data_IF_080749038958
#
_entry.id   IF_080749038958
#
_cell.length_a   1.000
_cell.length_b   1.000
_cell.length_c   1.000
_cell.angle_alpha   90.00
_cell.angle_beta   90.00
_cell.angle_gamma   90.00
#
_symmetry.space_group_name_H-M   'P 1'
#
loop_
_entity.id
_entity.type
_entity.pdbx_description
1 polymer ?
#
# COMPACT_ATOMS: atom_id res chain seq x y z
N UNK A 1 89.80 -48.42 -31.03
CA UNK A 1 89.79 -46.75 -30.42
C UNK A 1 89.34 -45.70 -31.53
N UNK A 2 88.45 -45.62 -31.45
CA UNK A 2 88.05 -44.25 -31.60
C UNK A 2 86.39 -44.52 -31.60
N UNK A 3 85.62 -43.21 -31.39
CA UNK A 3 83.76 -43.12 -30.90
C UNK A 3 83.84 -42.48 -31.55
N UNK A 4 82.18 -42.69 -31.82
CA UNK A 4 81.03 -41.69 -32.07
C UNK A 4 80.58 -41.90 -33.38
N UNK A 5 79.16 -42.03 -33.41
CA UNK A 5 78.13 -41.31 -32.39
C UNK A 5 76.59 -42.10 -32.55
N UNK A 6 75.86 -41.57 -31.79
CA UNK A 6 74.38 -42.35 -31.60
C UNK A 6 73.17 -41.62 -32.70
N UNK A 7 72.57 -42.50 -33.61
CA UNK A 7 71.55 -42.48 -34.13
C UNK A 7 70.56 -42.01 -33.68
N UNK A 8 70.02 -40.86 -35.09
CA UNK A 8 68.88 -40.20 -34.64
C UNK A 8 67.19 -40.63 -34.80
N UNK A 9 66.33 -40.40 -33.58
CA UNK A 9 65.17 -41.43 -33.39
C UNK A 9 64.19 -40.37 -34.57
N UNK A 10 63.12 -41.20 -35.14
CA UNK A 10 62.00 -40.85 -36.79
C UNK A 10 61.09 -39.88 -36.07
N UNK A 11 60.21 -39.18 -36.87
CA UNK A 11 59.41 -38.84 -36.53
C UNK A 11 58.06 -38.87 -36.28
N UNK A 12 56.99 -38.90 -35.96
CA UNK A 12 55.71 -38.79 -36.39
C UNK A 12 55.04 -37.81 -36.82
N UNK A 13 53.72 -37.19 -37.60
CA UNK A 13 53.05 -36.49 -37.51
C UNK A 13 52.28 -35.50 -36.78
N UNK A 14 52.26 -34.29 -36.80
CA UNK A 14 51.84 -33.38 -35.87
C UNK A 14 49.97 -33.37 -36.49
N UNK A 15 49.03 -33.47 -35.22
CA UNK A 15 47.75 -33.35 -35.80
C UNK A 15 47.80 -31.82 -35.66
N UNK A 16 46.57 -31.31 -36.32
CA UNK A 16 46.41 -29.72 -35.79
C UNK A 16 45.16 -29.31 -35.69
N UNK A 17 45.59 -28.74 -34.10
CA UNK A 17 44.13 -28.84 -32.90
C UNK A 17 43.14 -27.88 -33.16
N UNK A 18 42.09 -28.69 -32.72
CA UNK A 18 40.60 -28.78 -32.81
C UNK A 18 40.29 -27.07 -32.98
N UNK A 19 39.99 -25.95 -33.83
CA UNK A 19 39.36 -24.75 -33.52
C UNK A 19 38.14 -24.55 -32.87
N UNK A 20 38.24 -23.70 -31.66
CA UNK A 20 37.17 -23.66 -30.80
C UNK A 20 36.30 -22.26 -31.33
N UNK A 21 34.97 -22.98 -32.25
CA UNK A 21 34.21 -22.10 -32.72
C UNK A 21 33.65 -21.24 -31.66
N UNK A 22 34.12 -19.78 -31.89
CA UNK A 22 33.38 -18.70 -30.89
C UNK A 22 32.25 -18.39 -31.66
N UNK A 23 30.94 -18.98 -31.08
CA UNK A 23 29.83 -18.55 -31.91
C UNK A 23 30.44 -17.20 -31.85
N UNK A 24 29.95 -16.36 -33.01
CA UNK A 24 29.70 -14.83 -32.96
C UNK A 24 28.33 -15.05 -33.00
N UNK A 25 27.74 -13.65 -32.30
CA UNK A 25 26.05 -14.04 -32.58
C UNK A 25 25.84 -13.72 -33.99
N UNK A 26 24.88 -14.04 -34.69
CA UNK A 26 24.73 -13.40 -35.92
C UNK A 26 24.28 -12.16 -35.99
N UNK A 27 24.58 -11.09 -36.80
CA UNK A 27 24.22 -9.88 -37.45
C UNK A 27 22.82 -9.60 -36.83
N UNK A 28 22.05 -10.56 -37.39
CA UNK A 28 20.32 -10.70 -37.36
C UNK A 28 20.03 -10.50 -35.82
N UNK A 29 20.59 -11.31 -35.36
CA UNK A 29 20.21 -11.76 -33.60
C UNK A 29 20.99 -10.38 -32.88
N UNK A 30 22.13 -9.49 -33.08
CA UNK A 30 22.77 -8.37 -32.77
C UNK A 30 21.89 -7.54 -32.53
N UNK A 31 21.31 -7.29 -34.24
CA UNK A 31 20.17 -5.95 -34.83
C UNK A 31 19.00 -6.23 -33.74
N UNK A 32 18.55 -7.46 -33.67
CA UNK A 32 17.06 -7.80 -33.19
C UNK A 32 17.39 -7.55 -31.34
N UNK A 33 18.55 -7.70 -30.23
CA UNK A 33 18.61 -7.15 -29.67
C UNK A 33 19.25 -5.53 -29.33
N UNK A 34 19.33 -4.91 -30.30
CA UNK A 34 19.41 -3.68 -30.56
C UNK A 34 18.09 -3.26 -30.87
N UNK A 35 17.15 -3.55 -31.50
CA UNK A 35 15.83 -2.90 -31.61
C UNK A 35 14.95 -3.37 -30.23
N UNK A 36 15.51 -4.39 -29.87
CA UNK A 36 14.46 -4.71 -27.82
C UNK A 36 14.76 -3.82 -27.55
N UNK A 37 15.84 -3.46 -27.30
CA UNK A 37 16.91 -2.26 -26.04
C UNK A 37 16.37 -0.95 -26.59
N UNK A 38 16.04 -0.61 -27.96
CA UNK A 38 15.55 0.82 -28.40
C UNK A 38 14.19 1.05 -28.27
N UNK A 39 13.75 -0.12 -28.32
CA UNK A 39 12.15 -0.28 -27.72
C UNK A 39 11.78 -0.24 -26.53
N UNK A 40 12.54 -0.65 -25.74
CA UNK A 40 12.48 -0.90 -24.46
C UNK A 40 12.94 0.34 -23.60
N UNK A 41 13.83 1.25 -24.34
CA UNK A 41 14.16 2.48 -23.93
C UNK A 41 13.67 3.61 -24.19
N UNK A 42 13.12 3.40 -25.60
CA UNK A 42 11.78 4.34 -25.97
C UNK A 42 10.16 4.35 -24.67
N UNK A 43 10.28 3.02 -24.72
CA UNK A 43 9.15 2.93 -23.12
C UNK A 43 9.81 3.62 -22.19
N UNK A 44 10.31 3.44 -21.73
CA UNK A 44 11.06 3.82 -20.43
C UNK A 44 11.07 5.21 -20.60
N UNK A 45 11.56 6.09 -21.50
CA UNK A 45 11.91 7.17 -21.88
C UNK A 45 10.50 8.07 -21.47
N UNK A 46 9.20 7.67 -22.56
CA UNK A 46 7.98 8.06 -22.54
C UNK A 46 7.35 7.50 -21.07
N UNK A 47 7.85 6.60 -20.64
CA UNK A 47 6.66 6.05 -19.45
C UNK A 47 7.66 7.42 -18.69
N UNK A 48 8.81 7.56 -18.28
CA UNK A 48 9.44 8.89 -17.06
C UNK A 48 9.01 9.90 -17.43
N UNK A 49 9.09 10.67 -19.12
CA UNK A 49 8.48 11.70 -19.40
C UNK A 49 7.10 12.53 -18.63
N UNK A 50 5.74 11.19 -19.13
CA UNK A 50 4.57 11.33 -18.40
C UNK A 50 4.70 11.38 -16.96
N UNK A 51 5.84 10.45 -16.19
CA UNK A 51 5.73 10.33 -14.84
C UNK A 51 6.25 11.67 -14.13
N UNK A 52 7.28 12.35 -14.51
CA UNK A 52 7.71 13.67 -14.01
C UNK A 52 6.63 15.14 -14.66
N UNK A 53 6.00 14.82 -15.91
CA UNK A 53 4.81 15.40 -16.11
C UNK A 53 3.68 15.40 -15.43
N UNK A 54 3.22 14.10 -14.63
CA UNK A 54 2.22 14.08 -13.60
C UNK A 54 2.74 14.46 -12.09
N UNK A 55 3.99 14.25 -11.87
CA UNK A 55 4.57 14.96 -10.61
C UNK A 55 4.22 16.54 -10.61
N UNK A 56 4.92 17.11 -11.71
CA UNK A 56 5.14 18.30 -11.89
C UNK A 56 3.70 19.21 -11.49
N UNK A 57 2.49 18.54 -12.16
CA UNK A 57 1.26 18.84 -11.76
C UNK A 57 0.49 19.11 -10.42
N UNK A 58 1.26 18.01 -9.71
CA UNK A 58 0.39 17.24 -8.55
C UNK A 58 1.24 18.58 -7.35
N UNK A 59 2.95 19.09 -7.65
CA UNK A 59 3.37 19.87 -6.94
C UNK A 59 2.97 21.48 -7.47
N UNK A 60 2.66 21.22 -8.80
CA UNK A 60 1.58 22.87 -8.98
C UNK A 60 0.17 23.29 -8.21
N UNK A 61 -0.81 21.72 -7.89
CA UNK A 61 -1.80 21.98 -6.98
C UNK A 61 -1.53 22.34 -5.42
N UNK A 62 0.25 22.02 -5.46
CA UNK A 62 0.65 22.14 -3.53
C UNK A 62 0.64 21.02 -3.16
N UNK A 63 0.80 19.96 -4.09
CA UNK A 63 0.59 18.05 -3.44
C UNK A 63 2.38 18.14 -3.02
N UNK A 64 2.34 17.30 -2.73
CA UNK A 64 3.90 16.28 -2.48
C UNK A 64 4.27 15.08 -2.91
N UNK A 65 5.18 14.59 -3.56
CA UNK A 65 5.18 13.11 -3.92
C UNK A 65 7.05 13.04 -3.32
N UNK A 66 6.76 11.80 -2.84
CA UNK A 66 8.05 11.12 -2.15
C UNK A 66 7.99 10.10 -3.21
N UNK A 67 9.32 10.14 -3.73
CA UNK A 67 9.88 9.22 -4.53
C UNK A 67 10.90 7.76 -4.20
N UNK A 68 11.23 7.15 -4.13
CA UNK A 68 12.05 5.76 -3.72
C UNK A 68 13.08 5.98 -5.05
N UNK A 69 14.19 6.09 -4.82
CA UNK A 69 15.46 6.14 -5.21
C UNK A 69 15.81 4.51 -6.00
N UNK A 70 15.11 4.43 -7.49
CA UNK A 70 15.07 3.00 -8.01
C UNK A 70 15.92 3.17 -8.95
N UNK A 71 17.19 2.52 -9.05
CA UNK A 71 18.15 2.40 -10.31
C UNK A 71 19.53 1.39 -9.78
N UNK A 72 20.58 1.65 -10.82
CA UNK A 72 21.62 0.89 -10.16
C UNK A 72 22.34 1.85 -9.92
N UNK A 73 23.27 1.76 -8.69
CA UNK A 73 24.16 2.39 -8.30
C UNK A 73 25.10 3.58 -8.90
N UNK A 74 25.41 3.34 -10.22
CA UNK A 74 26.26 3.81 -10.90
C UNK A 74 25.70 4.78 -12.00
N UNK A 75 24.56 4.65 -12.07
CA UNK A 75 23.90 5.44 -13.19
C UNK A 75 23.32 6.62 -12.72
N UNK A 76 23.36 7.30 -11.61
CA UNK A 76 23.09 8.40 -10.60
C UNK A 76 24.20 9.07 -10.59
N UNK A 77 25.21 9.10 -10.56
CA UNK A 77 26.45 9.53 -11.05
C UNK A 77 26.68 9.96 -12.07
N UNK A 78 26.05 9.37 -13.37
CA UNK A 78 26.73 9.32 -14.68
C UNK A 78 25.68 10.66 -15.15
N UNK A 79 24.06 10.25 -14.86
CA UNK A 79 22.96 11.01 -15.33
C UNK A 79 22.99 12.44 -14.45
N UNK A 80 22.98 12.07 -13.15
CA UNK A 80 22.74 13.25 -12.14
C UNK A 80 21.49 13.30 -11.66
N UNK A 81 21.56 13.37 -10.23
CA UNK A 81 20.22 13.50 -9.38
C UNK A 81 19.03 13.70 -9.90
N UNK A 82 18.59 15.10 -10.67
CA UNK A 82 17.26 15.54 -11.04
C UNK A 82 16.83 14.71 -12.46
N UNK A 83 17.50 14.04 -13.07
CA UNK A 83 18.10 13.38 -14.46
C UNK A 83 17.28 11.96 -13.78
N UNK A 84 17.79 11.73 -12.79
CA UNK A 84 17.18 9.93 -12.25
C UNK A 84 16.12 9.85 -11.50
N UNK A 85 15.26 11.02 -11.52
CA UNK A 85 14.07 11.24 -10.96
C UNK A 85 12.71 10.81 -12.02
N UNK A 86 13.06 10.67 -13.01
CA UNK A 86 11.92 9.75 -14.21
C UNK A 86 12.23 7.72 -13.75
N UNK A 87 13.10 7.24 -12.85
CA UNK A 87 13.54 6.02 -12.86
C UNK A 87 12.75 6.17 -11.23
N UNK A 88 12.70 6.64 -10.65
CA UNK A 88 12.23 6.50 -9.47
C UNK A 88 10.84 5.81 -9.31
N UNK A 89 10.81 4.99 -8.10
CA UNK A 89 9.16 4.74 -8.11
C UNK A 89 8.24 5.53 -7.20
N UNK A 90 7.46 6.05 -7.56
CA UNK A 90 6.61 7.45 -7.17
C UNK A 90 5.63 6.16 -5.97
N UNK A 91 6.31 6.44 -4.46
CA UNK A 91 5.54 5.37 -3.39
C UNK A 91 4.55 6.44 -2.89
N UNK A 92 4.78 7.56 -2.40
CA UNK A 92 3.53 8.28 -1.51
C UNK A 92 3.32 9.60 -2.76
N UNK A 93 2.05 9.92 -3.21
CA UNK A 93 1.53 11.30 -3.55
C UNK A 93 0.17 11.71 -2.28
N UNK A 94 1.30 12.71 -1.91
CA UNK A 94 0.14 13.82 -0.68
C UNK A 94 -0.32 15.05 -1.49
N UNK A 95 -1.94 14.67 -1.63
CA UNK A 95 -2.34 15.87 -1.91
C UNK A 95 -3.59 16.67 -0.73
N UNK A 96 -3.37 16.18 0.38
CA UNK A 96 -3.91 16.60 1.74
C UNK A 96 -4.48 17.67 1.61
N UNK A 97 -5.50 18.47 2.21
CA UNK A 97 -5.75 20.02 2.02
C UNK A 97 -5.41 21.17 0.93
N UNK A 98 -5.48 19.98 -0.49
CA UNK A 98 -5.46 20.95 -1.87
C UNK A 98 -7.09 21.21 -1.83
N UNK A 99 -7.49 22.30 -2.25
CA UNK A 99 -8.88 23.19 -2.59
C UNK A 99 -9.39 22.50 -3.81
N UNK A 100 -8.50 21.80 -4.35
CA UNK A 100 -8.77 21.73 -6.03
C UNK A 100 -8.24 19.75 -6.18
N UNK A 101 -9.02 19.06 -5.55
CA UNK A 101 -8.79 17.57 -6.17
C UNK A 101 -9.98 17.63 -6.97
N UNK A 102 -9.85 17.43 -8.47
CA UNK A 102 -10.84 17.39 -8.92
C UNK A 102 -11.14 15.83 -9.83
N UNK A 103 -12.10 15.43 -10.92
CA UNK A 103 -11.53 13.62 -11.21
C UNK A 103 -10.76 13.71 -12.12
N UNK A 104 -10.42 14.70 -12.84
CA UNK A 104 -8.90 15.26 -13.90
C UNK A 104 -7.57 15.32 -13.15
N UNK A 105 -7.72 15.96 -11.92
CA UNK A 105 -6.39 15.64 -11.79
C UNK A 105 -5.74 14.53 -10.75
N UNK A 106 -6.99 13.34 -10.74
CA UNK A 106 -6.80 12.09 -9.99
C UNK A 106 -6.05 11.24 -11.85
N UNK A 107 -7.13 11.74 -12.83
CA UNK A 107 -6.98 11.19 -14.33
C UNK A 107 -5.10 10.93 -14.49
N UNK A 108 -4.18 11.97 -13.71
CA UNK A 108 -2.74 12.24 -13.95
C UNK A 108 -2.59 10.67 -13.11
N UNK A 109 -2.46 10.52 -12.12
CA UNK A 109 -2.17 9.24 -11.27
C UNK A 109 -2.00 8.53 -12.06
N UNK A 110 -2.97 7.86 -13.16
CA UNK A 110 -2.93 7.01 -14.02
C UNK A 110 -1.65 6.88 -14.45
N UNK A 111 -0.63 7.58 -14.78
CA UNK A 111 0.37 7.79 -16.01
C UNK A 111 1.63 7.49 -14.69
N UNK A 112 1.16 7.75 -13.45
CA UNK A 112 2.02 7.02 -12.22
C UNK A 112 2.11 5.78 -11.87
N UNK A 113 2.72 4.74 -12.41
CA UNK A 113 2.57 3.51 -12.73
C UNK A 113 2.66 2.67 -11.45
N UNK A 114 2.95 3.11 -10.09
CA UNK A 114 3.75 2.99 -9.13
C UNK A 114 3.03 3.66 -7.72
N UNK A 115 2.05 4.03 -7.76
CA UNK A 115 1.54 4.58 -6.27
C UNK A 115 1.48 4.00 -5.17
N UNK A 116 1.93 3.59 -4.50
CA UNK A 116 1.66 2.57 -3.27
C UNK A 116 0.81 3.54 -1.95
N UNK A 117 1.04 4.70 -1.71
CA UNK A 117 0.02 5.53 -0.97
C UNK A 117 -0.34 6.77 -1.48
N UNK A 118 -1.78 7.35 -1.36
CA UNK A 118 -2.25 8.15 -1.80
C UNK A 118 -3.21 8.98 -0.47
N UNK A 119 -2.91 10.41 -0.22
CA UNK A 119 -2.91 10.55 0.83
C UNK A 119 -4.14 11.93 -0.20
N UNK A 120 -5.38 12.04 0.40
CA UNK A 120 -6.65 13.18 -0.07
C UNK A 120 -7.14 13.49 1.16
N UNK A 121 -6.84 13.40 2.30
CA UNK A 121 -7.59 14.34 3.45
C UNK A 121 -7.63 15.78 3.52
N UNK A 122 -9.05 15.86 3.76
CA UNK A 122 -9.37 17.45 3.46
C UNK A 122 -9.65 17.85 2.58
N UNK A 123 -9.82 17.14 1.38
CA UNK A 123 -9.95 18.07 -0.02
C UNK A 123 -11.65 17.76 -0.15
N UNK A 124 -11.93 18.09 -1.49
CA UNK A 124 -13.33 18.00 -1.88
C UNK A 124 -13.94 17.15 -2.97
N UNK A 125 -12.97 16.12 -2.82
CA UNK A 125 -13.25 14.70 -3.55
C UNK A 125 -14.55 13.83 -3.14
N UNK A 126 -15.22 13.35 -4.37
CA UNK A 126 -16.27 13.01 -4.06
C UNK A 126 -16.49 11.93 -4.30
N UNK A 127 -17.28 11.14 -4.28
CA UNK A 127 -17.66 9.36 -5.05
C UNK A 127 -17.07 9.40 -6.55
N UNK A 128 -17.51 10.38 -7.03
CA UNK A 128 -16.98 10.47 -8.72
C UNK A 128 -15.62 10.53 -8.94
N UNK A 129 -14.55 10.93 -8.02
CA UNK A 129 -13.45 11.29 -7.80
C UNK A 129 -12.69 9.86 -7.02
N UNK A 130 -13.60 9.16 -6.39
CA UNK A 130 -13.05 8.24 -5.86
C UNK A 130 -12.52 7.54 -6.89
N UNK A 131 -13.80 6.93 -8.18
CA UNK A 131 -14.13 6.18 -9.05
C UNK A 131 -12.72 6.38 -10.11
N UNK A 132 -12.11 7.24 -10.21
CA UNK A 132 -11.06 7.25 -10.63
C UNK A 132 -9.57 6.39 -9.96
N UNK A 133 -9.68 6.03 -9.21
CA UNK A 133 -8.67 5.09 -8.49
C UNK A 133 -9.04 3.91 -8.74
N UNK A 134 -9.92 3.33 -9.23
CA UNK A 134 -9.63 1.83 -9.46
C UNK A 134 -8.90 0.80 -10.39
N UNK A 135 -8.02 1.81 -10.90
CA UNK A 135 -6.70 0.83 -11.61
C UNK A 135 -5.32 1.43 -10.49
N UNK A 136 -5.30 1.62 -9.79
CA UNK A 136 -3.90 1.87 -8.85
C UNK A 136 -4.41 0.53 -7.70
N UNK A 137 -4.11 -0.25 -8.75
CA UNK A 137 -4.10 -1.87 -7.94
C UNK A 137 -2.84 -2.10 -7.00
N UNK A 138 -1.82 -1.08 -7.26
CA UNK A 138 -0.60 -1.34 -6.46
C UNK A 138 -0.96 -0.78 -5.08
N UNK A 139 -2.33 -0.14 -4.95
CA UNK A 139 -1.99 1.23 -3.74
C UNK A 139 -2.62 0.72 -2.71
N UNK A 140 -1.35 0.66 -1.31
CA UNK A 140 -1.86 -0.08 -0.40
C UNK A 140 -2.15 1.10 1.11
N UNK A 141 -1.96 2.17 1.22
CA UNK A 141 -2.16 3.47 2.11
C UNK A 141 -3.50 4.26 1.31
N UNK A 142 -4.34 4.45 1.42
CA UNK A 142 -5.50 5.41 0.97
C UNK A 142 -6.36 6.48 2.34
N UNK A 143 -5.83 7.47 2.39
CA UNK A 143 -6.22 8.51 3.00
C UNK A 143 -7.53 9.16 2.54
N UNK A 144 -8.92 9.07 3.05
CA UNK A 144 -10.25 9.61 2.66
C UNK A 144 -10.67 10.80 3.64
N UNK A 145 -9.88 11.06 4.77
CA UNK A 145 -10.58 11.20 6.51
C UNK A 145 -10.84 13.33 5.35
N UNK A 146 -12.03 12.82 6.02
CA UNK A 146 -12.98 14.45 5.56
C UNK A 146 -13.35 14.84 4.53
N UNK A 147 -13.45 13.99 3.67
CA UNK A 147 -13.75 14.52 2.24
C UNK A 147 -15.25 13.85 1.99
N UNK A 148 -15.58 14.71 1.46
CA UNK A 148 -17.18 14.22 0.59
C UNK A 148 -17.59 12.79 0.99
N UNK A 149 -16.70 11.73 0.74
CA UNK A 149 -17.13 10.39 -0.13
C UNK A 149 -18.32 9.54 0.79
N UNK A 150 -19.01 8.91 0.38
CA UNK A 150 -20.11 8.12 0.81
C UNK A 150 -19.86 6.80 0.36
N UNK A 151 -21.17 5.76 0.52
CA UNK A 151 -21.53 4.38 0.41
C UNK A 151 -20.93 4.09 -0.93
N UNK A 152 -21.41 5.20 -2.03
CA UNK A 152 -21.31 5.03 -3.51
C UNK A 152 -19.50 5.06 -3.91
N UNK A 153 -18.86 5.54 -3.27
CA UNK A 153 -17.44 5.57 -3.70
C UNK A 153 -16.84 4.55 -3.12
N UNK A 154 -17.20 3.77 -2.00
CA UNK A 154 -16.72 2.55 -1.74
C UNK A 154 -17.27 1.93 -2.87
N UNK A 155 -17.88 1.31 -3.64
CA UNK A 155 -18.15 0.61 -5.06
C UNK A 155 -17.01 0.32 -5.33
N UNK A 156 -16.15 1.90 -5.55
CA UNK A 156 -14.74 1.61 -6.23
C UNK A 156 -13.34 1.09 -5.93
N UNK A 157 -13.38 0.88 -4.40
CA UNK A 157 -12.47 0.62 -3.98
C UNK A 157 -12.68 -1.20 -3.94
N UNK A 158 -13.39 -1.87 -3.85
CA UNK A 158 -13.45 -3.21 -3.91
C UNK A 158 -12.42 -3.81 -4.68
N UNK A 159 -11.64 -3.28 -5.95
CA UNK A 159 -10.97 -4.00 -7.50
C UNK A 159 -9.67 -3.17 -6.45
N UNK A 160 -9.25 -2.67 -4.85
CA UNK A 160 -7.73 -2.38 -4.79
C UNK A 160 -7.36 -3.11 -3.73
N UNK A 161 -7.77 -4.54 -4.04
CA UNK A 161 -7.60 -5.67 -3.01
C UNK A 161 -6.14 -5.65 -2.53
N UNK A 162 -5.14 -4.86 -2.59
CA UNK A 162 -3.73 -4.53 -1.97
C UNK A 162 -4.05 -3.75 -0.80
N UNK A 163 -4.79 -3.38 -0.58
CA UNK A 163 -5.30 -2.09 0.26
C UNK A 163 -4.87 -2.53 1.87
N UNK A 164 -4.16 -1.87 2.50
CA UNK A 164 -3.15 -2.61 3.77
C UNK A 164 -3.49 -1.48 5.09
N UNK A 165 -3.71 0.26 4.32
CA UNK A 165 -4.55 1.02 5.28
C UNK A 165 -5.01 2.03 4.72
N UNK A 166 -6.53 2.00 4.97
CA UNK A 166 -7.74 2.38 4.72
C UNK A 166 -8.19 3.78 5.87
N UNK A 167 -8.22 5.31 5.60
CA UNK A 167 -8.66 6.38 6.49
C UNK A 167 -10.06 6.53 6.02
N UNK A 168 -10.91 6.51 6.61
CA UNK A 168 -12.57 6.77 6.14
C UNK A 168 -13.10 8.02 7.08
N UNK A 169 -11.94 8.30 8.09
CA UNK A 169 -11.94 9.32 9.11
C UNK A 169 -13.32 10.24 8.92
N UNK A 170 -14.15 10.93 9.17
CA UNK A 170 -14.79 12.11 8.97
C UNK A 170 -15.91 12.19 7.38
N UNK A 171 -16.22 10.92 6.94
CA UNK A 171 -16.79 10.71 5.29
C UNK A 171 -18.13 10.48 5.97
N UNK A 172 -18.65 10.76 4.71
CA UNK A 172 -20.12 10.21 4.63
C UNK A 172 -21.08 8.45 4.86
N UNK A 173 -19.99 7.48 4.82
CA UNK A 173 -19.92 6.46 4.67
C UNK A 173 -20.66 6.01 6.01
N UNK A 174 -21.58 4.93 5.64
CA UNK A 174 -22.51 4.02 6.77
C UNK A 174 -21.78 2.50 5.98
N UNK A 175 -22.82 2.03 7.12
CA UNK A 175 -23.00 0.38 7.47
C UNK A 175 -22.90 -0.40 5.77
N UNK A 176 -23.85 0.34 4.85
CA UNK A 176 -23.89 0.02 3.55
C UNK A 176 -22.61 0.19 2.69
N UNK A 177 -21.78 1.03 3.11
CA UNK A 177 -20.52 1.10 2.26
C UNK A 177 -19.63 0.19 2.91
N UNK A 178 -19.34 -0.28 4.03
CA UNK A 178 -18.64 -1.55 4.28
C UNK A 178 -18.48 -2.73 3.48
N UNK A 179 -19.78 -3.00 3.45
CA UNK A 179 -20.15 -4.08 2.15
C UNK A 179 -19.32 -4.13 1.13
N UNK A 180 -18.62 -3.01 1.01
CA UNK A 180 -18.19 -3.09 -0.51
C UNK A 180 -16.95 -3.47 -0.19
N UNK A 181 -16.48 -3.43 0.64
CA UNK A 181 -14.87 -3.53 1.29
C UNK A 181 -14.90 -4.91 1.54
N UNK A 182 -15.49 -6.12 1.46
CA UNK A 182 -15.68 -7.24 1.93
C UNK A 182 -14.40 -7.82 0.93
N UNK A 183 -14.10 -7.28 0.12
CA UNK A 183 -12.35 -8.26 -0.83
C UNK A 183 -11.58 -7.80 -0.47
N UNK A 184 -11.25 -6.31 0.49
CA UNK A 184 -9.80 -6.08 0.84
C UNK A 184 -9.88 -6.51 1.62
N UNK A 185 -9.29 -7.79 2.20
CA UNK A 185 -8.78 -8.73 3.37
C UNK A 185 -7.40 -8.47 3.41
N UNK A 186 -6.65 -7.41 3.00
CA UNK A 186 -5.32 -7.38 3.00
C UNK A 186 -5.71 -6.23 3.87
N UNK A 187 -6.60 -5.63 4.33
CA UNK A 187 -6.38 -4.45 4.90
C UNK A 187 -6.08 -4.58 6.55
N UNK A 188 -4.91 -3.66 7.42
CA UNK A 188 -4.28 -4.12 8.58
C UNK A 188 -4.78 -3.02 9.42
N UNK A 189 -5.53 -1.91 8.78
CA UNK A 189 -5.63 -0.44 9.62
C UNK A 189 -6.45 -0.15 9.09
N UNK A 190 -7.60 0.06 9.93
CA UNK A 190 -8.73 1.06 9.07
C UNK A 190 -9.55 1.77 9.79
N UNK A 191 -9.97 3.20 9.67
CA UNK A 191 -9.93 4.12 10.57
C UNK A 191 -11.65 4.35 9.97
N UNK A 192 -12.39 4.73 11.23
CA UNK A 192 -13.64 5.04 10.14
C UNK A 192 -14.63 5.89 11.67
N UNK A 193 -13.29 6.99 12.46
CA UNK A 193 -14.16 7.70 13.34
C UNK A 193 -15.06 8.81 12.76
N UNK A 194 -16.07 9.02 13.49
CA UNK A 194 -16.60 10.31 12.80
C UNK A 194 -17.58 10.36 11.85
N UNK A 195 -17.85 8.82 11.35
CA UNK A 195 -18.75 8.13 10.31
C UNK A 195 -19.84 8.08 10.66
N UNK A 196 -20.74 7.56 9.98
CA UNK A 196 -22.18 6.97 10.39
C UNK A 196 -22.18 5.29 10.76
N UNK A 197 -21.53 5.18 10.59
CA UNK A 197 -20.96 3.16 10.57
C UNK A 197 -21.52 2.74 12.56
N UNK A 198 -22.78 1.76 12.54
CA UNK A 198 -23.29 1.46 13.41
C UNK A 198 -22.82 -0.14 13.77
N UNK A 199 -23.11 -0.52 14.69
CA UNK A 199 -23.15 -2.01 15.02
C UNK A 199 -23.16 -3.08 13.97
N UNK A 200 -24.11 -2.41 13.12
CA UNK A 200 -25.03 -3.43 11.70
C UNK A 200 -23.18 -3.47 10.54
N UNK A 201 -22.75 -2.40 10.57
CA UNK A 201 -21.49 -2.15 9.90
C UNK A 201 -19.95 -3.17 9.93
N UNK A 202 -20.26 -2.83 11.43
CA UNK A 202 -18.84 -4.22 12.31
C UNK A 202 -19.16 -5.50 11.58
N UNK A 203 -20.20 -5.63 11.27
CA UNK A 203 -20.69 -7.48 10.73
C UNK A 203 -19.61 -7.89 9.75
N UNK A 204 -19.77 -6.59 8.78
CA UNK A 204 -18.35 -6.56 7.85
C UNK A 204 -17.36 -7.08 7.93
N UNK A 205 -16.84 -6.83 9.22
CA UNK A 205 -15.31 -6.96 9.52
C UNK A 205 -14.67 -8.27 9.70
N UNK A 206 -15.70 -9.25 9.82
CA UNK A 206 -15.65 -10.52 9.68
C UNK A 206 -14.40 -10.87 8.63
N UNK A 207 -14.72 -10.40 7.60
CA UNK A 207 -13.58 -10.20 6.52
C UNK A 207 -12.07 -10.04 6.67
N UNK A 208 -11.57 -8.99 7.34
CA UNK A 208 -10.95 -8.54 7.94
C UNK A 208 -9.64 -9.10 8.81
N UNK A 209 -9.44 -10.79 8.62
CA UNK A 209 -8.63 -11.64 9.99
C UNK A 209 -7.29 -10.71 9.74
N UNK A 210 -6.90 -10.48 8.88
CA UNK A 210 -5.54 -9.68 9.22
C UNK A 210 -5.57 -7.84 9.93
N UNK A 211 -6.97 -7.53 10.31
CA UNK A 211 -6.91 -6.42 10.93
C UNK A 211 -6.16 -5.95 12.35
N UNK A 212 -5.17 -5.05 12.90
CA UNK A 212 -4.70 -4.92 13.71
C UNK A 212 -4.87 -3.90 14.48
N UNK A 213 -4.94 -2.91 13.50
CA UNK A 213 -5.90 -1.18 14.27
C UNK A 213 -6.73 -0.78 13.60
N UNK A 214 -7.52 -0.90 14.77
CA UNK A 214 -8.93 -0.07 14.05
C UNK A 214 -9.61 0.96 15.10
N UNK A 215 -9.70 1.73 14.09
CA UNK A 215 -10.87 3.21 14.67
C UNK A 215 -12.20 3.38 14.90
N UNK A 216 -12.85 3.78 15.78
CA UNK A 216 -14.03 3.64 15.65
C UNK A 216 -14.78 5.12 16.23
N UNK A 217 -13.89 5.93 16.59
CA UNK A 217 -14.20 7.25 17.49
C UNK A 217 -15.06 7.99 17.53
N UNK A 218 -15.75 8.21 17.93
CA UNK A 218 -17.46 9.46 17.99
C UNK A 218 -18.50 8.55 17.07
N UNK A 219 -18.73 7.63 16.90
CA UNK A 219 -19.74 6.28 16.08
C UNK A 219 -20.55 6.09 17.02
N UNK A 220 -21.54 5.69 16.18
CA UNK A 220 -23.08 5.16 17.20
C UNK A 220 -22.88 3.35 17.99
N UNK A 221 -21.87 2.85 17.92
CA UNK A 221 -21.37 1.81 18.01
C UNK A 221 -21.68 1.42 19.53
N UNK A 222 -22.41 0.36 19.68
CA UNK A 222 -22.92 -0.17 20.76
C UNK A 222 -21.89 -1.06 21.71
N UNK A 223 -22.38 -2.19 22.84
CA UNK A 223 -22.00 -3.54 22.95
C UNK A 223 -22.24 -4.48 22.06
N UNK A 224 -23.48 -4.26 21.10
CA UNK A 224 -24.08 -5.32 20.59
C UNK A 224 -22.55 -5.25 19.08
N UNK A 225 -22.36 -3.76 18.76
CA UNK A 225 -21.42 -3.87 18.13
C UNK A 225 -19.93 -4.54 17.97
N UNK A 226 -19.28 -4.87 19.44
CA UNK A 226 -18.15 -5.56 19.76
C UNK A 226 -18.20 -6.27 19.95
N UNK A 227 -19.57 -7.35 19.28
CA UNK A 227 -19.56 -9.01 19.44
C UNK A 227 -19.00 -9.13 18.04
N UNK A 228 -19.27 -8.59 17.40
CA UNK A 228 -18.86 -8.82 15.47
C UNK A 228 -17.13 -8.72 15.64
N UNK A 229 -16.28 -7.81 16.89
CA UNK A 229 -14.95 -7.73 16.77
C UNK A 229 -14.13 -8.46 17.56
N UNK A 230 -14.97 -9.92 18.28
CA UNK A 230 -14.41 -11.09 19.13
C UNK A 230 -13.18 -11.86 18.47
N UNK A 231 -13.98 -11.92 16.82
CA UNK A 231 -12.77 -12.93 15.71
C UNK A 231 -11.88 -12.18 14.83
N UNK A 232 -11.24 -11.02 15.52
CA UNK A 232 -10.25 -10.32 14.77
C UNK A 232 -9.19 -10.27 15.96
N UNK A 233 -8.76 -11.79 16.25
CA UNK A 233 -7.62 -12.23 17.07
C UNK A 233 -6.32 -11.36 16.69
N UNK A 234 -6.13 -10.88 15.47
CA UNK A 234 -5.10 -10.03 15.14
C UNK A 234 -5.23 -8.54 15.65
N UNK A 235 -6.30 -8.05 16.54
CA UNK A 235 -6.26 -6.74 16.94
C UNK A 235 -5.25 -6.71 17.80
N UNK A 236 -4.39 -5.45 17.79
CA UNK A 236 -3.43 -5.08 18.90
C UNK A 236 -3.91 -3.78 19.15
N UNK A 237 -4.13 -2.92 18.47
CA UNK A 237 -5.05 -1.43 19.01
C UNK A 237 -6.35 -1.30 18.36
N UNK A 238 -7.24 -1.03 19.59
CA UNK A 238 -8.34 -0.70 19.27
C UNK A 238 -8.94 0.72 20.19
N UNK A 239 -9.61 1.78 19.18
CA UNK A 239 -10.01 2.72 19.83
C UNK A 239 -12.13 2.72 19.39
N UNK A 240 -12.74 3.37 20.45
CA UNK A 240 -13.84 3.23 20.17
C UNK A 240 -14.57 4.47 21.25
N UNK A 241 -13.79 5.55 21.04
CA UNK A 241 -13.99 6.89 22.34
C UNK A 241 -14.90 7.69 22.27
N UNK A 242 -16.18 7.99 22.76
CA UNK A 242 -17.15 8.78 22.71
C UNK A 242 -18.48 8.25 22.08
N UNK A 243 -18.21 6.46 22.05
CA UNK A 243 -19.33 5.27 21.69
C UNK A 243 -20.45 5.33 23.25
N UNK A 244 -21.12 4.45 22.94
CA UNK A 244 -22.25 4.19 24.11
C UNK A 244 -21.89 2.97 24.52
N UNK A 245 -20.69 2.29 24.72
CA UNK A 245 -20.11 0.81 25.06
C UNK A 245 -20.31 1.08 26.75
N UNK A 246 -20.35 -0.12 27.20
CA UNK A 246 -20.21 -0.27 28.91
C UNK A 246 -19.55 -1.40 29.12
N UNK A 247 -19.41 -1.87 30.48
CA UNK A 247 -18.66 -2.81 31.21
C UNK A 247 -18.99 -4.31 29.93
N UNK A 248 -20.31 -4.31 29.37
CA UNK A 248 -20.92 -5.81 28.33
C UNK A 248 -20.91 -5.91 27.51
N UNK A 249 -20.18 -4.42 27.13
CA UNK A 249 -19.17 -4.57 25.47
C UNK A 249 -18.04 -5.26 25.33
N UNK A 250 -17.34 -4.89 26.61
CA UNK A 250 -16.23 -5.45 27.24
C UNK A 250 -15.95 -6.69 27.17
N UNK A 251 -16.89 -7.63 27.61
CA UNK A 251 -16.75 -9.33 27.76
C UNK A 251 -16.24 -9.63 25.85
N UNK A 252 -16.97 -8.95 24.92
CA UNK A 252 -16.76 -9.35 23.78
C UNK A 252 -15.00 -9.52 23.24
N UNK A 253 -14.39 -8.78 23.85
CA UNK A 253 -12.72 -8.52 23.91
C UNK A 253 -11.84 -9.71 24.38
N UNK A 254 -12.72 -10.14 25.72
CA UNK A 254 -11.72 -11.15 26.09
C UNK A 254 -10.79 -12.28 25.43
N UNK A 255 -11.61 -12.61 24.04
CA UNK A 255 -10.55 -13.35 22.86
C UNK A 255 -9.30 -12.64 22.44
N UNK A 256 -9.28 -11.54 22.51
CA UNK A 256 -8.33 -10.53 21.75
C UNK A 256 -6.90 -10.43 22.66
N UNK A 257 -6.32 -11.82 22.63
CA UNK A 257 -5.09 -12.09 23.28
C UNK A 257 -4.05 -11.46 23.21
N UNK A 258 -4.14 -10.26 21.17
CA UNK A 258 -3.32 -9.52 20.77
C UNK A 258 -3.25 -8.30 21.46
N UNK A 259 -3.97 -8.35 22.04
CA UNK A 259 -4.49 -6.38 22.48
C UNK A 259 -3.26 -5.93 22.83
N UNK A 260 -2.92 -4.84 22.56
CA UNK A 260 -2.36 -3.98 23.53
C UNK A 260 -2.50 -2.40 23.60
N UNK A 261 -3.20 -1.89 23.34
CA UNK A 261 -4.11 -0.70 23.38
C UNK A 261 -5.49 -0.43 23.00
N UNK A 262 -6.19 -0.05 23.90
CA UNK A 262 -7.70 -0.07 23.99
C UNK A 262 -7.70 1.47 24.39
N UNK A 263 -8.54 2.12 23.65
CA UNK A 263 -8.90 3.77 23.96
C UNK A 263 -10.12 3.84 24.14
N UNK A 264 -10.47 3.74 25.45
CA UNK A 264 -12.10 4.18 25.79
C UNK A 264 -12.53 5.28 26.67
N UNK A 265 -11.90 6.47 26.34
CA UNK A 265 -12.21 8.05 26.76
C UNK A 265 -14.21 7.96 26.43
N UNK A 266 -14.57 9.01 27.39
CA UNK A 266 -16.14 9.44 27.08
C UNK A 266 -16.90 7.93 27.00
N UNK A 267 -16.71 6.76 26.48
CA UNK A 267 -17.32 5.68 26.78
C UNK A 267 -18.30 5.39 28.39
N UNK A 268 -19.12 4.54 28.62
CA UNK A 268 -19.86 3.90 29.72
C UNK A 268 -19.46 2.82 30.45
N UNK A 269 -17.98 3.12 30.29
CA UNK A 269 -17.24 1.83 30.95
C UNK A 269 -16.87 2.55 31.78
N UNK A 270 -17.11 1.71 33.25
CA UNK A 270 -16.81 1.48 34.56
C UNK A 270 -15.45 1.05 35.27
N UNK A 271 -14.67 1.28 36.12
CA UNK A 271 -13.15 0.51 36.45
C UNK A 271 -13.29 -0.66 36.74
N UNK A 272 -15.06 -0.87 37.14
CA UNK A 272 -15.28 -2.70 37.36
C UNK A 272 -14.97 -3.40 36.03
N UNK A 273 -15.38 -2.71 35.23
CA UNK A 273 -15.14 -3.41 33.13
C UNK A 273 -13.89 -3.27 33.06
N UNK A 274 -13.21 -2.30 33.50
CA UNK A 274 -12.12 -2.04 32.89
C UNK A 274 -11.12 -3.21 33.81
N UNK A 275 -11.12 -3.19 35.10
CA UNK A 275 -10.82 -4.11 35.97
C UNK A 275 -11.08 -5.68 35.77
N UNK A 276 -11.87 -5.91 35.49
CA UNK A 276 -12.73 -7.56 34.45
C UNK A 276 -11.32 -7.94 33.38
N UNK A 277 -11.76 -7.12 32.62
CA UNK A 277 -10.84 -7.19 31.25
C UNK A 277 -9.36 -7.12 31.10
N UNK A 278 -8.57 -6.16 32.42
CA UNK A 278 -7.18 -6.17 32.55
C UNK A 278 -6.75 -7.35 33.31
N UNK A 279 -8.30 -8.55 33.79
CA UNK A 279 -7.95 -9.60 34.41
C UNK A 279 -7.93 -10.92 33.65
N UNK A 280 -8.84 -10.56 32.35
CA UNK A 280 -8.58 -11.18 30.51
C UNK A 280 -7.45 -11.09 30.48
N UNK A 281 -7.53 -10.08 29.94
CA UNK A 281 -5.64 -9.43 29.34
C UNK A 281 -5.01 -8.72 29.89
N UNK A 282 -3.97 -9.39 30.71
CA UNK A 282 -2.40 -8.49 31.82
C UNK A 282 -2.47 -8.04 31.22
N UNK A 283 -1.72 -7.63 29.44
CA UNK A 283 -0.91 -7.25 28.65
C UNK A 283 -1.52 -5.88 28.31
N UNK A 284 -2.57 -5.58 28.42
CA UNK A 284 -3.57 -4.58 27.41
C UNK A 284 -3.32 -3.62 28.23
N UNK A 285 -3.14 -2.11 27.64
CA UNK A 285 -2.60 -0.69 28.46
C UNK A 285 -4.12 -0.20 27.73
N UNK A 286 -4.83 0.33 28.82
CA UNK A 286 -5.73 1.34 28.96
C UNK A 286 -5.84 2.27 29.04
N UNK A 287 -6.30 3.16 27.87
CA UNK A 287 -5.82 4.50 28.45
C UNK A 287 -7.64 5.55 27.88
N UNK A 288 -7.93 6.49 29.20
CA UNK A 288 -9.24 6.60 29.47
C UNK A 288 -9.22 8.33 29.56
N UNK A 289 -7.96 9.18 29.19
CA UNK A 289 -7.73 10.43 29.55
C UNK A 289 -8.10 11.41 28.39
#
# INVERSE_FOLDING_TARGET
MAILPVESAESLPDQPPRARRRRLMSVRIFLGLLALLAIGSGWVVLRGYRQLTAIREIENLGGTVIQDPVGPPGLRQLLGANQMRMFDDVIVVDLSFTDIVTANDLQRLYEITAVNALKLNGTQLSDAGVQQLRGLRSLKFLDLEGTPVSDQGLVHLQELTALDVLSLNRTAVTDAGLQHLRRNTAIYSLSLDATKVTDAGLQQLRAFTRLSVLSLDSTAITDAGLQHLSRLTSLVWLSFEGTQVTDAGLQHLHGLTLLRWLYLANTKVTDAGIADLQRALPEVNIIRQ
#
